data_IF_647091335417
#
_entry.id   IF_647091335417
#
_cell.length_a   1.000
_cell.length_b   1.000
_cell.length_c   1.000
_cell.angle_alpha   90.00
_cell.angle_beta   90.00
_cell.angle_gamma   90.00
#
_symmetry.space_group_name_H-M   'P 1'
#
loop_
_entity.id
_entity.type
_entity.pdbx_description
1 polymer ?
#
# COMPACT_ATOMS: atom_id res chain seq x y z
N UNK A 1 -9.49 -27.28 -3.85
CA UNK A 1 -8.63 -26.31 -4.08
C UNK A 1 -9.48 -25.31 -5.20
N UNK A 2 -10.20 -24.24 -4.42
CA UNK A 2 -10.86 -23.43 -5.68
C UNK A 2 -10.12 -22.16 -5.24
N UNK A 3 -9.30 -21.37 -5.53
CA UNK A 3 -8.72 -20.41 -4.94
C UNK A 3 -7.69 -19.97 -6.58
N UNK A 4 -8.78 -19.53 -7.51
CA UNK A 4 -7.81 -18.91 -8.66
C UNK A 4 -9.24 -17.70 -9.03
N UNK A 5 -8.77 -16.74 -9.11
CA UNK A 5 -9.63 -15.61 -9.58
C UNK A 5 -9.74 -16.21 -11.09
N UNK A 6 -11.14 -15.81 -11.28
CA UNK A 6 -11.92 -16.21 -11.81
C UNK A 6 -12.41 -14.82 -13.08
N UNK A 7 -11.70 -13.63 -13.03
CA UNK A 7 -11.92 -12.40 -13.42
C UNK A 7 -10.69 -12.09 -14.13
N UNK A 8 -11.03 -10.47 -14.23
CA UNK A 8 -9.72 -9.63 -14.35
C UNK A 8 -8.98 -9.26 -13.11
N UNK A 9 -8.09 -9.49 -13.22
CA UNK A 9 -6.87 -9.35 -12.14
C UNK A 9 -6.18 -7.93 -12.53
N UNK A 10 -5.84 -6.84 -11.59
CA UNK A 10 -5.12 -6.02 -11.40
C UNK A 10 -4.03 -5.99 -10.63
N UNK A 11 -2.81 -5.42 -10.75
CA UNK A 11 -1.65 -5.93 -9.97
C UNK A 11 -1.17 -4.46 -9.50
N UNK A 12 -1.34 -4.00 -8.17
CA UNK A 12 -0.52 -2.90 -7.10
C UNK A 12 0.98 -3.22 -7.29
N UNK A 13 1.47 -2.30 -6.77
CA UNK A 13 3.11 -2.04 -6.61
C UNK A 13 3.13 -1.13 -5.79
N UNK A 14 3.69 -1.72 -4.71
CA UNK A 14 3.74 -0.44 -3.50
C UNK A 14 5.62 -0.35 -2.97
N UNK A 15 5.94 0.99 -3.22
CA UNK A 15 7.10 0.67 -3.32
C UNK A 15 7.79 1.96 -1.68
N UNK A 16 8.65 1.65 -0.32
CA UNK A 16 8.86 2.13 0.51
C UNK A 16 10.12 1.92 1.14
N UNK A 17 10.17 3.20 1.78
CA UNK A 17 11.53 2.69 2.99
C UNK A 17 11.08 2.21 3.95
N UNK A 18 11.69 1.88 4.94
CA UNK A 18 10.83 0.91 6.12
C UNK A 18 12.04 1.27 7.12
N UNK A 19 11.34 2.13 8.31
CA UNK A 19 12.46 2.10 9.50
C UNK A 19 11.79 1.71 10.56
N UNK A 20 12.40 0.66 11.39
CA UNK A 20 12.35 0.54 12.80
C UNK A 20 12.53 1.16 13.98
N UNK A 21 11.86 1.44 14.44
CA UNK A 21 11.63 2.60 15.87
C UNK A 21 11.41 1.45 17.51
N UNK A 22 12.42 1.59 17.79
CA UNK A 22 12.35 1.13 19.18
C UNK A 22 11.11 1.95 20.56
N UNK A 23 10.22 1.59 20.63
CA UNK A 23 9.15 2.30 21.00
C UNK A 23 9.41 2.23 23.14
N UNK A 24 9.27 1.57 23.72
CA UNK A 24 9.62 0.71 24.60
C UNK A 24 9.65 -1.06 25.16
N UNK A 25 10.32 -1.15 26.38
CA UNK A 25 10.19 -2.70 26.38
C UNK A 25 8.69 -3.47 26.67
N UNK A 26 7.56 -2.61 26.91
CA UNK A 26 6.44 -2.93 27.34
C UNK A 26 5.64 -2.91 25.56
N UNK A 27 6.23 -1.73 24.49
CA UNK A 27 5.48 -1.45 23.74
C UNK A 27 6.14 -2.17 22.47
N UNK A 28 7.38 -2.63 22.58
CA UNK A 28 8.35 -2.87 21.17
C UNK A 28 8.74 -1.36 20.28
N UNK A 29 8.64 -2.55 19.18
CA UNK A 29 8.96 -1.54 17.75
C UNK A 29 7.94 -1.14 17.15
N UNK A 30 7.86 -0.34 16.10
CA UNK A 30 6.93 0.60 15.67
C UNK A 30 7.47 0.93 13.99
N UNK A 31 7.02 0.28 12.87
CA UNK A 31 7.58 0.60 11.80
C UNK A 31 7.07 1.92 11.28
N UNK A 32 7.79 2.79 10.49
CA UNK A 32 7.31 4.18 9.82
C UNK A 32 7.70 3.54 8.26
N UNK A 33 6.98 3.89 7.78
CA UNK A 33 6.87 3.98 6.28
C UNK A 33 7.31 5.09 5.51
N UNK A 34 8.66 5.46 5.09
CA UNK A 34 8.80 6.19 3.74
C UNK A 34 8.78 6.55 2.77
N UNK A 35 8.74 7.78 1.99
CA UNK A 35 9.15 7.74 0.86
C UNK A 35 8.01 6.69 0.07
N UNK A 36 6.91 6.33 0.71
CA UNK A 36 5.82 5.60 -0.17
C UNK A 36 5.37 6.31 -1.34
N UNK A 37 5.44 4.98 -2.63
CA UNK A 37 5.11 5.31 -3.57
C UNK A 37 3.83 3.99 -4.55
N UNK A 38 2.97 4.49 -4.90
CA UNK A 38 2.08 3.81 -5.18
C UNK A 38 2.08 3.51 -7.00
N UNK A 39 2.36 2.71 -7.58
CA UNK A 39 1.82 2.33 -8.96
C UNK A 39 0.57 0.70 -8.98
N UNK A 40 0.66 0.45 -10.35
CA UNK A 40 -0.06 -0.48 -10.64
C UNK A 40 0.18 -0.66 -12.08
N UNK A 41 0.15 -2.06 -12.35
CA UNK A 41 0.62 -2.77 -13.71
C UNK A 41 -0.93 -2.14 -14.74
N UNK A 42 0.02 -1.69 -15.93
CA UNK A 42 -0.77 -1.78 -17.18
C UNK A 42 -1.35 -2.71 -17.66
N UNK A 43 -2.39 -3.12 -17.94
CA UNK A 43 -2.91 -3.89 -19.19
C UNK A 43 -4.08 -3.67 -20.10
N UNK A 44 -4.99 -4.63 -20.51
CA UNK A 44 -5.39 -4.38 -21.54
C UNK A 44 -7.27 -4.65 -20.92
N UNK A 45 -7.05 -4.26 -19.81
CA UNK A 45 -8.81 -4.38 -18.96
C UNK A 45 -9.16 -3.83 -17.63
N UNK A 46 -7.76 -2.70 -17.40
CA UNK A 46 -8.06 -2.87 -15.71
C UNK A 46 -8.83 -2.02 -15.18
N UNK A 47 -9.03 -2.46 -13.98
CA UNK A 47 -10.46 -2.01 -13.39
C UNK A 47 -9.79 -0.87 -12.57
N UNK A 48 -8.35 -0.96 -12.32
CA UNK A 48 -7.92 0.61 -11.68
C UNK A 48 -7.19 1.77 -12.66
N UNK A 49 -8.35 2.72 -12.04
CA UNK A 49 -8.21 3.43 -13.53
C UNK A 49 -6.90 5.06 -12.63
N UNK A 50 -6.83 5.16 -11.64
CA UNK A 50 -6.01 6.01 -11.02
C UNK A 50 -5.77 5.60 -9.61
N UNK A 51 -4.57 6.02 -9.14
CA UNK A 51 -4.46 6.29 -7.59
C UNK A 51 -4.43 7.27 -7.06
N UNK A 52 -4.17 7.89 -5.59
CA UNK A 52 -3.94 9.21 -4.78
C UNK A 52 -3.02 8.81 -4.37
N UNK A 53 -1.62 9.14 -3.71
CA UNK A 53 -1.18 8.89 -2.55
C UNK A 53 -1.86 10.18 -1.82
N UNK A 54 -2.16 10.16 -0.83
CA UNK A 54 -2.17 10.97 0.19
C UNK A 54 -1.31 11.42 0.77
N UNK A 55 -0.24 10.79 1.53
CA UNK A 55 0.69 10.87 2.00
C UNK A 55 1.77 9.95 1.91
N UNK A 56 3.23 10.14 1.32
CA UNK A 56 3.99 9.48 1.63
C UNK A 56 5.11 8.75 2.76
N UNK A 57 4.48 9.39 3.38
CA UNK A 57 4.84 8.89 5.15
C UNK A 57 3.61 8.21 6.17
N UNK A 58 3.88 6.93 6.27
CA UNK A 58 3.12 6.33 7.16
C UNK A 58 3.87 5.77 8.59
N UNK A 59 3.19 6.32 9.12
CA UNK A 59 3.43 6.55 10.90
C UNK A 59 2.23 5.63 11.88
N UNK A 60 1.38 6.25 11.51
CA UNK A 60 0.21 4.98 12.26
C UNK A 60 -1.24 4.97 11.33
N UNK A 61 -2.45 3.93 11.72
CA UNK A 61 -3.41 3.63 10.84
C UNK A 61 -4.74 4.18 10.82
N UNK A 62 -4.52 5.64 11.49
CA UNK A 62 -5.64 6.18 11.55
C UNK A 62 -6.42 6.79 10.68
N UNK A 63 -5.77 7.23 9.59
CA UNK A 63 -6.23 7.68 8.31
C UNK A 63 -6.06 7.01 6.80
N UNK A 64 -6.98 7.21 6.18
CA UNK A 64 -6.50 6.64 4.33
C UNK A 64 -5.41 7.03 4.27
N UNK A 65 -4.24 6.47 3.40
CA UNK A 65 -2.58 6.74 3.52
C UNK A 65 -2.51 6.58 1.75
N UNK A 66 -3.86 5.99 0.72
CA UNK A 66 -3.68 6.26 -0.71
C UNK A 66 -5.39 5.51 -0.85
N UNK A 67 -5.43 6.45 -2.27
CA UNK A 67 -6.99 6.22 -2.78
C UNK A 67 -6.56 5.73 -4.04
N UNK A 68 -7.67 4.52 -3.91
CA UNK A 68 -7.60 3.74 -5.54
C UNK A 68 -8.95 3.82 -6.35
N UNK A 69 -9.51 4.37 -7.51
CA UNK A 69 -10.13 4.66 -8.39
C UNK A 69 -10.61 3.80 -9.22
N UNK A 70 -11.74 3.31 -10.00
CA UNK A 70 -12.43 2.63 -10.64
C UNK A 70 -13.10 3.60 -11.81
#
# INVERSE_FOLDING_TARGET
SDDFATGNEDVIIINYVNEEIFISKACGFKNVFDDVNFGFTADGDNWILSTNVITNKIETEDNAHIHIFH
#
